data_IF_235540535062
#
_entry.id   IF_235540535062
#
_cell.length_a   1.000
_cell.length_b   1.000
_cell.length_c   1.000
_cell.angle_alpha   90.00
_cell.angle_beta   90.00
_cell.angle_gamma   90.00
#
_symmetry.space_group_name_H-M   'P 1'
#
loop_
_entity.id
_entity.type
_entity.pdbx_description
1 polymer ?
#
# COMPACT_ATOMS: atom_id res chain seq x y z
N UNK A 1 7.03 -23.46 -28.90
CA UNK A 1 5.01 -23.36 -29.23
C UNK A 1 5.52 -21.61 -28.52
N UNK A 2 5.27 -20.96 -28.76
CA UNK A 2 5.24 -19.55 -27.97
C UNK A 2 4.14 -19.25 -27.44
N UNK A 3 4.21 -19.51 -25.71
CA UNK A 3 2.74 -19.51 -25.14
C UNK A 3 2.56 -18.27 -24.99
N UNK A 4 0.77 -17.93 -25.46
CA UNK A 4 0.93 -16.59 -25.58
C UNK A 4 -0.04 -16.07 -24.00
N UNK A 5 1.15 -16.29 -23.07
CA UNK A 5 0.48 -15.58 -21.71
C UNK A 5 1.03 -15.12 -20.84
N UNK A 6 1.22 -13.63 -22.02
CA UNK A 6 2.21 -12.65 -21.40
C UNK A 6 1.74 -10.97 -21.55
N UNK A 7 0.32 -11.34 -22.13
CA UNK A 7 -0.25 -10.17 -22.25
C UNK A 7 -0.94 -9.28 -21.34
N UNK A 8 -1.83 -10.03 -20.41
CA UNK A 8 -2.65 -9.56 -19.20
C UNK A 8 -1.90 -8.88 -18.18
N UNK A 9 -0.67 -9.10 -18.08
CA UNK A 9 -0.03 -8.30 -16.93
C UNK A 9 0.61 -6.76 -18.07
N UNK A 10 0.54 -6.36 -18.74
CA UNK A 10 1.14 -5.21 -19.53
C UNK A 10 -0.04 -4.34 -19.39
N UNK A 11 -1.62 -4.51 -19.51
CA UNK A 11 -2.82 -3.99 -19.52
C UNK A 11 -3.05 -3.58 -18.32
N UNK A 12 -2.80 -4.53 -17.10
CA UNK A 12 -2.98 -4.03 -15.79
C UNK A 12 -2.55 -2.91 -15.44
N UNK A 13 -0.86 -2.42 -15.87
CA UNK A 13 0.12 -1.36 -15.42
C UNK A 13 -1.02 -0.16 -16.09
N UNK A 14 -1.16 0.53 -16.86
CA UNK A 14 -1.68 1.49 -17.39
C UNK A 14 -3.09 1.59 -17.24
N UNK A 15 -4.23 0.19 -16.77
CA UNK A 15 -5.31 0.37 -16.32
C UNK A 15 -5.11 1.01 -14.69
N UNK A 16 -4.25 0.57 -14.02
CA UNK A 16 -4.70 1.21 -12.89
C UNK A 16 -4.05 2.27 -12.68
N UNK A 17 -3.05 2.97 -13.40
CA UNK A 17 -2.63 4.46 -13.54
C UNK A 17 -4.08 5.20 -13.92
N UNK A 18 -4.38 5.07 -15.20
CA UNK A 18 -5.50 5.57 -15.42
C UNK A 18 -6.81 5.62 -14.44
N UNK A 19 -6.78 4.31 -13.76
CA UNK A 19 -7.98 4.39 -12.85
C UNK A 19 -7.52 5.34 -11.37
N UNK A 20 -6.32 5.11 -11.31
CA UNK A 20 -6.11 6.00 -10.42
C UNK A 20 -5.82 7.79 -10.46
N UNK A 21 -5.37 7.93 -11.79
CA UNK A 21 -5.68 9.38 -12.47
C UNK A 21 -7.01 9.37 -12.27
N UNK A 22 -8.18 8.56 -12.29
CA UNK A 22 -9.51 9.31 -12.98
C UNK A 22 -10.00 9.47 -11.26
N UNK A 23 -9.50 8.32 -9.97
CA UNK A 23 -10.05 8.47 -8.79
C UNK A 23 -8.96 10.23 -7.77
N UNK A 24 -8.02 9.65 -8.33
CA UNK A 24 -7.51 11.40 -7.84
C UNK A 24 -7.92 12.58 -8.55
N UNK A 25 -8.31 12.60 -9.79
CA UNK A 25 -9.42 13.52 -10.61
C UNK A 25 -10.75 13.83 -9.80
N UNK A 26 -11.31 12.30 -9.93
CA UNK A 26 -12.48 12.47 -9.22
C UNK A 26 -12.79 13.14 -8.05
N UNK A 27 -11.59 12.91 -6.90
CA UNK A 27 -11.38 12.81 -5.11
C UNK A 27 -10.86 14.66 -5.02
N UNK A 28 -9.90 14.62 -5.93
CA UNK A 28 -9.20 16.21 -5.38
C UNK A 28 -10.37 17.51 -6.42
N UNK A 29 -10.91 17.11 -7.52
CA UNK A 29 -11.81 18.04 -8.19
C UNK A 29 -12.64 17.76 -7.19
N UNK A 30 -13.88 17.21 -7.00
CA UNK A 30 -15.17 17.66 -6.09
C UNK A 30 -14.85 18.54 -4.55
N UNK A 31 -13.29 18.11 -4.23
CA UNK A 31 -13.26 18.58 -2.44
C UNK A 31 -12.49 20.06 -2.91
N UNK A 32 -11.93 20.34 -3.91
CA UNK A 32 -11.53 21.30 -4.60
C UNK A 32 -12.77 22.50 -4.72
N UNK A 33 -13.77 22.30 -5.32
CA UNK A 33 -14.99 23.06 -5.06
C UNK A 33 -15.91 22.99 -4.45
N UNK A 34 -15.69 21.76 -3.38
CA UNK A 34 -15.90 22.17 -1.55
C UNK A 34 -15.35 22.82 -1.02
N UNK A 35 -14.08 22.46 -0.68
CA UNK A 35 -13.32 23.68 -0.11
C UNK A 35 -13.59 25.12 -0.12
N UNK A 36 -13.91 25.76 -1.49
CA UNK A 36 -14.06 26.90 -2.50
C UNK A 36 -15.48 27.28 -1.48
N UNK A 37 -17.02 26.31 -1.52
CA UNK A 37 -17.65 27.10 -1.08
C UNK A 37 -17.89 26.71 0.17
N UNK A 38 -16.90 26.53 1.00
CA UNK A 38 -16.88 26.02 2.81
C UNK A 38 -16.13 27.12 3.28
N UNK A 39 -16.46 28.25 3.23
CA UNK A 39 -15.13 29.80 3.51
C UNK A 39 -15.64 29.38 5.15
N UNK A 40 -16.39 28.79 5.88
CA UNK A 40 -16.97 28.64 7.57
C UNK A 40 -16.55 27.15 8.02
N UNK A 41 -15.52 26.11 7.31
CA UNK A 41 -15.04 24.70 8.31
C UNK A 41 -14.15 25.08 9.12
N UNK A 42 -14.93 24.20 10.51
CA UNK A 42 -13.51 24.17 11.30
C UNK A 42 -12.22 23.83 11.74
N UNK A 43 -11.13 23.73 11.90
CA UNK A 43 -9.94 23.92 11.94
C UNK A 43 -9.25 22.25 11.50
N UNK A 44 -10.44 21.56 12.54
CA UNK A 44 -9.93 19.43 12.69
C UNK A 44 -10.69 18.83 11.64
N UNK A 45 -11.86 19.47 10.80
CA UNK A 45 -12.30 19.12 9.56
C UNK A 45 -11.30 19.58 8.40
N UNK A 46 -10.74 20.59 8.21
CA UNK A 46 -9.33 20.89 7.68
C UNK A 46 -8.65 19.72 7.51
N UNK A 47 -7.77 19.80 8.86
CA UNK A 47 -6.65 18.66 8.89
C UNK A 47 -7.26 17.02 8.49
N UNK A 48 -8.46 16.66 8.87
CA UNK A 48 -9.07 15.65 8.28
C UNK A 48 -9.12 15.45 6.66
N UNK A 49 -9.41 16.54 6.07
CA UNK A 49 -9.03 16.66 4.47
C UNK A 49 -7.75 16.74 4.06
N UNK A 50 -7.10 17.50 4.26
CA UNK A 50 -6.03 17.66 4.19
C UNK A 50 -5.18 15.85 4.16
N UNK A 51 -5.47 15.41 5.21
CA UNK A 51 -4.54 14.17 6.00
C UNK A 51 -5.70 12.91 4.55
N UNK A 52 -6.87 13.01 4.09
CA UNK A 52 -7.26 11.96 3.31
C UNK A 52 -6.77 12.35 1.48
N UNK A 53 -6.05 13.57 1.36
CA UNK A 53 -5.55 13.70 0.32
C UNK A 53 -3.99 12.83 0.26
N UNK A 54 -3.47 13.11 1.43
CA UNK A 54 -2.22 12.47 1.24
C UNK A 54 -2.33 10.77 1.16
N UNK A 55 -3.43 10.30 2.12
CA UNK A 55 -3.89 8.65 2.00
C UNK A 55 -3.87 8.39 0.60
N UNK A 56 -5.11 8.91 -0.16
CA UNK A 56 -4.94 8.73 -1.60
C UNK A 56 -4.22 8.93 -2.44
N UNK A 57 -2.93 9.66 -2.15
CA UNK A 57 -1.80 9.30 -2.80
C UNK A 57 -1.14 8.35 -2.66
N UNK A 58 -0.84 8.01 -0.90
CA UNK A 58 -0.22 7.14 -0.68
C UNK A 58 -0.20 5.44 -0.84
N UNK A 59 -1.74 5.16 -0.83
CA UNK A 59 -2.12 4.12 -1.38
C UNK A 59 -2.09 3.49 -2.44
N UNK A 60 -2.09 3.95 -3.56
CA UNK A 60 -1.58 4.06 -4.78
C UNK A 60 -0.20 3.51 -5.21
N UNK A 61 0.68 3.87 -4.47
CA UNK A 61 2.04 4.21 -4.68
C UNK A 61 2.42 3.24 -4.16
N UNK A 62 2.46 3.08 -2.79
CA UNK A 62 2.37 1.33 -2.25
C UNK A 62 1.57 0.43 -3.20
N UNK A 63 0.54 -0.09 -3.60
CA UNK A 63 -0.30 -0.75 -4.34
C UNK A 63 0.95 -0.94 -5.81
N UNK A 64 1.51 0.10 -6.14
CA UNK A 64 1.95 -0.20 -7.46
C UNK A 64 3.36 -0.70 -7.35
N UNK A 65 3.95 -0.80 -6.04
CA UNK A 65 5.41 -1.33 -5.52
C UNK A 65 4.76 -2.80 -5.48
N UNK A 66 3.67 -3.17 -4.86
CA UNK A 66 2.81 -4.03 -4.45
C UNK A 66 2.54 -5.28 -5.94
N UNK A 67 2.49 -4.60 -7.08
CA UNK A 67 2.00 -5.08 -8.23
C UNK A 67 3.26 -4.98 -9.06
N UNK A 68 3.85 -4.51 -8.76
CA UNK A 68 5.72 -4.52 -9.41
C UNK A 68 6.17 -5.81 -9.27
N UNK A 69 6.14 -6.36 -7.57
CA UNK A 69 6.45 -7.61 -7.02
C UNK A 69 5.29 -8.69 -7.63
N UNK A 70 4.19 -8.81 -8.45
CA UNK A 70 3.46 -9.02 -8.54
C UNK A 70 3.71 -9.73 -9.91
N UNK A 71 4.05 -9.01 -10.64
CA UNK A 71 4.07 -8.88 -12.14
C UNK A 71 5.74 -9.59 -12.67
N UNK A 72 6.31 -9.21 -11.58
CA UNK A 72 7.99 -9.31 -12.11
C UNK A 72 8.32 -10.75 -10.68
N UNK A 73 7.23 -11.45 -11.16
CA UNK A 73 7.31 -12.71 -9.76
C UNK A 73 8.43 -13.78 -9.86
N UNK A 74 9.61 -13.65 -9.64
CA UNK A 74 10.66 -14.27 -10.08
C UNK A 74 10.85 -15.44 -8.92
N UNK A 75 11.28 -14.73 -7.74
CA UNK A 75 11.33 -15.96 -6.71
C UNK A 75 10.65 -15.73 -5.71
N UNK A 76 9.57 -16.42 -6.12
CA UNK A 76 8.38 -16.75 -4.89
C UNK A 76 8.56 -16.65 -3.10
N UNK A 77 9.45 -17.41 -2.50
CA UNK A 77 10.19 -17.62 -1.36
C UNK A 77 10.55 -16.14 -0.73
N UNK A 78 11.60 -14.98 -0.97
CA UNK A 78 11.60 -13.84 -1.13
C UNK A 78 10.68 -13.07 -1.59
N UNK A 79 9.13 -13.10 -2.17
CA UNK A 79 8.78 -11.73 -2.65
C UNK A 79 7.17 -12.11 -1.63
N UNK A 80 6.96 -13.57 -1.70
CA UNK A 80 5.87 -14.10 -0.37
C UNK A 80 5.86 -12.64 0.21
N UNK A 81 6.81 -12.53 2.00
CA UNK A 81 7.54 -12.05 2.37
C UNK A 81 7.37 -10.31 2.35
N UNK A 82 7.79 -10.07 1.38
CA UNK A 82 8.21 -8.48 1.16
C UNK A 82 6.78 -8.03 0.43
N UNK A 83 5.79 -8.77 -0.03
CA UNK A 83 4.59 -8.10 -0.34
C UNK A 83 3.56 -8.01 0.81
N UNK A 84 3.62 -9.03 1.80
CA UNK A 84 3.31 -9.02 3.05
C UNK A 84 3.72 -7.89 3.54
N UNK A 85 4.95 -7.82 3.91
CA UNK A 85 5.69 -6.32 3.82
C UNK A 85 5.19 -4.89 3.51
N UNK A 86 4.61 -4.78 2.23
CA UNK A 86 4.49 -3.42 1.16
C UNK A 86 3.60 -2.83 2.06
N UNK A 87 2.37 -4.19 2.43
CA UNK A 87 1.09 -3.62 2.84
C UNK A 87 0.88 -2.86 4.10
N UNK A 88 1.75 -2.88 4.83
CA UNK A 88 1.96 -2.13 5.80
C UNK A 88 2.08 -0.29 5.73
N UNK A 89 2.24 0.06 4.40
CA UNK A 89 2.17 1.23 3.95
C UNK A 89 0.62 1.95 3.80
N UNK A 90 -0.37 1.08 3.19
CA UNK A 90 -1.64 1.42 3.05
C UNK A 90 -2.62 1.24 4.60
N UNK A 91 -1.94 0.11 5.23
CA UNK A 91 -2.81 0.11 6.36
C UNK A 91 -2.53 1.25 7.46
N UNK A 92 -1.58 1.57 7.96
CA UNK A 92 -1.07 2.51 8.66
C UNK A 92 -1.68 4.46 7.88
N UNK A 93 -2.00 4.63 6.95
CA UNK A 93 -2.26 5.36 6.40
C UNK A 93 -3.77 5.67 6.62
N UNK A 94 -4.55 4.56 6.36
CA UNK A 94 -5.94 4.36 6.70
C UNK A 94 -6.33 4.76 8.01
N UNK A 95 -5.39 3.95 8.92
CA UNK A 95 -5.81 3.99 10.55
C UNK A 95 -5.33 5.52 10.86
N UNK A 96 -4.26 6.01 10.76
CA UNK A 96 -3.43 7.96 10.78
C UNK A 96 -5.37 8.37 10.29
N UNK A 97 -5.45 8.15 9.25
CA UNK A 97 -6.78 8.94 8.69
C UNK A 97 -8.10 8.77 9.52
N UNK A 98 -8.53 7.48 9.84
CA UNK A 98 -9.86 7.09 10.74
C UNK A 98 -9.31 7.94 12.03
N UNK A 99 -8.40 7.23 12.55
CA UNK A 99 -7.81 7.80 14.05
C UNK A 99 -8.46 9.60 13.79
N UNK A 100 -7.97 10.31 13.30
CA UNK A 100 -8.02 11.47 12.91
C UNK A 100 -9.34 11.86 13.27
N UNK A 101 -10.83 11.22 12.65
CA UNK A 101 -11.82 11.73 12.87
C UNK A 101 -12.90 11.14 13.81
N UNK A 102 -12.50 9.71 14.16
CA UNK A 102 -13.46 8.79 15.13
C UNK A 102 -12.18 8.01 16.14
N UNK A 103 -12.09 8.87 17.48
CA UNK A 103 -11.08 8.40 18.48
C UNK A 103 -11.69 7.03 18.84
N UNK A 104 -12.84 7.01 19.17
CA UNK A 104 -13.48 5.44 19.59
C UNK A 104 -13.02 4.65 18.84
N UNK A 105 -13.25 4.27 17.00
CA UNK A 105 -13.11 3.35 16.41
C UNK A 105 -11.34 3.07 16.58
N UNK A 106 -10.84 4.29 16.73
CA UNK A 106 -9.32 4.29 17.01
C UNK A 106 -8.65 3.65 17.56
N UNK A 107 -8.78 3.30 19.02
CA UNK A 107 -8.10 2.08 19.56
C UNK A 107 -8.29 0.78 19.42
N UNK A 108 -9.43 0.52 18.29
CA UNK A 108 -9.52 -0.94 17.72
C UNK A 108 -8.95 -0.95 16.53
N UNK A 109 -8.91 -0.37 15.66
CA UNK A 109 -7.80 -0.20 14.48
C UNK A 109 -6.36 -0.19 14.92
N UNK A 110 -5.82 0.53 16.14
CA UNK A 110 -4.72 0.50 16.27
C UNK A 110 -4.21 -0.87 16.88
N UNK A 111 -5.04 -1.32 18.03
CA UNK A 111 -4.58 -2.58 18.36
C UNK A 111 -4.70 -3.76 17.16
N UNK A 112 -5.21 -3.62 15.97
CA UNK A 112 -5.45 -4.67 15.06
C UNK A 112 -4.11 -4.39 14.12
N UNK A 113 -3.43 -2.83 14.75
CA UNK A 113 -2.53 -2.61 13.78
C UNK A 113 -1.39 -2.94 14.08
N UNK A 114 -1.20 -3.06 15.67
CA UNK A 114 0.07 -3.83 16.52
C UNK A 114 -0.10 -5.51 16.55
N UNK A 115 -1.16 -5.75 16.41
CA UNK A 115 -0.98 -7.34 16.11
C UNK A 115 -0.50 -7.88 14.38
N UNK A 116 -0.58 -6.71 13.46
CA UNK A 116 -0.21 -6.73 12.13
C UNK A 116 1.54 -6.45 12.19
N UNK A 117 1.68 -5.53 13.09
CA UNK A 117 3.22 -5.53 13.34
C UNK A 117 4.13 -6.76 13.63
N UNK A 118 3.35 -7.57 14.83
CA UNK A 118 4.13 -9.06 14.86
C UNK A 118 3.92 -9.93 13.81
N UNK A 119 2.86 -9.80 12.85
CA UNK A 119 3.01 -10.54 11.66
C UNK A 119 4.13 -10.02 10.96
N UNK A 120 4.57 -8.97 11.19
CA UNK A 120 5.44 -8.45 9.60
C UNK A 120 6.67 -8.53 10.02
N UNK A 121 6.70 -8.86 11.23
CA UNK A 121 8.03 -8.80 12.01
C UNK A 121 8.36 -10.25 11.81
N UNK A 122 7.35 -11.50 11.97
CA UNK A 122 7.39 -12.79 11.32
C UNK A 122 7.68 -12.78 10.21
N UNK A 123 7.27 -12.47 9.37
CA UNK A 123 7.38 -12.69 8.02
C UNK A 123 9.32 -12.03 7.43
N UNK A 124 9.35 -10.84 7.70
CA UNK A 124 10.91 -10.12 7.88
C UNK A 124 11.73 -11.02 8.26
N UNK A 125 11.69 -11.55 9.77
CA UNK A 125 12.53 -13.10 9.45
C UNK A 125 12.67 -14.13 8.86
N UNK A 126 11.69 -14.69 8.39
CA UNK A 126 11.51 -15.71 7.55
C UNK A 126 12.01 -15.19 6.08
N UNK A 127 12.13 -13.79 5.60
CA UNK A 127 12.32 -13.04 4.33
C UNK A 127 13.61 -13.25 4.55
N UNK A 128 14.76 -12.76 5.91
CA UNK A 128 15.64 -12.73 6.06
C UNK A 128 16.41 -14.39 6.10
N UNK A 129 16.06 -15.60 6.74
CA UNK A 129 16.36 -16.62 6.67
C UNK A 129 16.47 -17.44 4.88
N UNK A 130 15.42 -17.07 4.89
CA UNK A 130 15.25 -17.62 2.80
C UNK A 130 16.53 -17.06 2.58
N UNK A 131 16.77 -15.32 2.74
CA UNK A 131 17.99 -14.59 1.46
C UNK A 131 18.76 -15.06 2.03
N UNK A 132 19.52 -15.73 3.67
CA UNK A 132 20.69 -15.81 3.90
C UNK A 132 21.11 -17.61 3.63
N UNK A 133 19.91 -18.34 3.58
CA UNK A 133 20.01 -19.89 3.29
C UNK A 133 20.32 -19.72 1.81
N UNK A 134 19.51 -18.68 0.52
CA UNK A 134 20.21 -19.24 -0.72
C UNK A 134 21.60 -18.49 -0.94
N UNK A 135 21.72 -17.52 0.02
CA UNK A 135 23.73 -17.01 -0.25
C UNK A 135 24.60 -18.45 0.36
N UNK A 136 24.27 -18.56 1.70
CA UNK A 136 25.15 -19.95 2.43
C UNK A 136 25.10 -21.04 1.04
N UNK A 137 23.90 -21.46 0.72
CA UNK A 137 23.89 -22.50 -0.53
C UNK A 137 24.63 -22.45 -1.58
N UNK A 138 25.27 -21.14 -2.03
CA UNK A 138 25.84 -20.40 -3.45
C UNK A 138 26.93 -20.35 -2.79
N UNK A 139 27.57 -20.04 -1.74
CA UNK A 139 28.74 -20.21 -1.19
C UNK A 139 29.35 -21.87 -1.40
N UNK A 140 28.28 -23.17 -0.45
CA UNK A 140 28.94 -24.14 -0.53
C UNK A 140 29.01 -24.84 -1.61
N UNK A 141 28.70 -24.34 -2.86
CA UNK A 141 28.43 -25.13 -4.30
C UNK A 141 29.95 -24.63 -5.40
N UNK A 142 30.30 -23.30 -4.76
CA UNK A 142 31.74 -22.87 -5.48
C UNK A 142 33.10 -23.44 -4.53
#
# INVERSE_FOLDING_TARGET
MPCTCGNWRRWIRPLVVLLYFLVVLVVLLPLCIWELQKSEVGTHNKAWFIAGIFVFMTIPISLWGILQHLVNYTQPELQKPIIRILWMVPIYSLDSWIALKYPSIAIYVDTCRECYEAYVIYNFMIFLLNYLGNQVHIYVMT
#
